data_IF_174820651596
#
_entry.id   IF_174820651596
#
_cell.length_a   1.000
_cell.length_b   1.000
_cell.length_c   1.000
_cell.angle_alpha   90.00
_cell.angle_beta   90.00
_cell.angle_gamma   90.00
#
_symmetry.space_group_name_H-M   'P 1'
#
loop_
_entity.id
_entity.type
_entity.pdbx_description
1 polymer ?
#
# COMPACT_ATOMS: atom_id res chain seq x y z
N UNK A 1 -19.49 -11.07 -19.48
CA UNK A 1 -18.47 -11.03 -18.87
C UNK A 1 -17.11 -12.11 -19.09
N UNK A 2 -15.95 -11.74 -19.24
CA UNK A 2 -15.12 -13.31 -19.71
C UNK A 2 -15.38 -14.03 -17.97
N UNK A 3 -14.74 -15.00 -17.80
CA UNK A 3 -14.54 -16.27 -16.97
C UNK A 3 -13.36 -15.56 -16.14
N UNK A 4 -12.77 -15.08 -16.10
CA UNK A 4 -11.52 -13.84 -15.74
C UNK A 4 -12.23 -13.03 -14.73
N UNK A 5 -13.07 -12.09 -15.36
CA UNK A 5 -13.90 -11.51 -14.75
C UNK A 5 -14.68 -11.58 -13.32
N UNK A 6 -15.41 -12.85 -13.85
CA UNK A 6 -15.89 -13.44 -13.37
C UNK A 6 -15.65 -14.41 -11.72
N UNK A 7 -14.41 -14.70 -12.03
CA UNK A 7 -13.29 -15.29 -11.19
C UNK A 7 -12.86 -13.86 -9.94
N UNK A 8 -12.55 -12.52 -11.11
CA UNK A 8 -11.73 -11.62 -9.91
C UNK A 8 -12.77 -10.93 -9.42
N UNK A 9 -14.39 -10.81 -9.75
CA UNK A 9 -15.56 -10.00 -9.40
C UNK A 9 -15.58 -10.67 -7.70
N UNK A 10 -15.71 -12.60 -7.89
CA UNK A 10 -16.44 -13.29 -6.87
C UNK A 10 -15.09 -13.05 -5.84
N UNK A 11 -13.78 -12.99 -6.21
CA UNK A 11 -13.13 -12.81 -5.17
C UNK A 11 -12.70 -12.14 -4.85
N UNK A 12 -12.75 -10.84 -5.36
CA UNK A 12 -13.13 -9.60 -4.57
C UNK A 12 -13.93 -9.92 -3.34
N UNK A 13 -15.34 -9.82 -4.00
CA UNK A 13 -16.31 -10.36 -2.93
C UNK A 13 -16.31 -10.95 -1.54
N UNK A 14 -15.81 -11.82 -2.04
CA UNK A 14 -15.37 -12.72 -0.77
C UNK A 14 -14.31 -12.57 0.25
N UNK A 15 -13.08 -11.93 -0.76
CA UNK A 15 -12.31 -11.61 0.18
C UNK A 15 -12.49 -10.35 1.50
N UNK A 16 -13.33 -9.03 0.64
CA UNK A 16 -13.73 -8.03 1.82
C UNK A 16 -14.28 -8.81 2.33
N UNK A 17 -15.68 -9.45 2.21
CA UNK A 17 -16.50 -9.47 2.96
C UNK A 17 -16.40 -10.64 4.43
N UNK A 18 -15.37 -11.78 3.98
CA UNK A 18 -15.09 -12.77 4.90
C UNK A 18 -13.47 -12.81 5.23
N UNK A 19 -12.53 -12.40 4.76
CA UNK A 19 -11.31 -12.46 4.92
C UNK A 19 -10.51 -13.40 3.63
N UNK A 20 -9.11 -13.17 3.20
CA UNK A 20 -8.46 -14.19 3.15
C UNK A 20 -8.53 -15.30 4.20
N UNK A 21 -8.19 -15.73 5.15
CA UNK A 21 -8.11 -16.99 5.71
C UNK A 21 -9.24 -17.86 5.40
N UNK A 22 -10.38 -16.99 5.46
CA UNK A 22 -11.91 -17.93 5.56
C UNK A 22 -12.49 -18.68 4.54
N UNK A 23 -11.77 -17.88 3.20
CA UNK A 23 -12.19 -18.06 2.00
C UNK A 23 -11.31 -19.34 1.02
N UNK A 24 -12.05 -19.98 0.72
CA UNK A 24 -10.96 -21.19 -0.37
C UNK A 24 -11.72 -20.72 -1.91
N UNK A 25 -10.97 -21.66 -2.35
CA UNK A 25 -11.19 -22.13 -4.44
C UNK A 25 -12.16 -22.01 -4.81
N UNK A 26 -13.02 -23.21 -3.68
CA UNK A 26 -14.26 -23.49 -4.11
C UNK A 26 -15.23 -22.88 -4.04
N UNK A 27 -15.23 -21.97 -2.79
CA UNK A 27 -16.58 -20.97 -2.36
C UNK A 27 -16.18 -19.69 -3.91
N UNK A 28 -15.01 -19.70 -4.45
CA UNK A 28 -14.84 -18.47 -5.18
C UNK A 28 -15.32 -19.13 -6.45
N UNK A 29 -15.04 -20.69 -6.90
CA UNK A 29 -15.16 -20.96 -7.91
C UNK A 29 -16.97 -21.19 -8.22
N UNK A 30 -17.55 -21.69 -6.99
CA UNK A 30 -19.11 -21.58 -7.27
C UNK A 30 -20.02 -20.19 -7.27
N UNK A 31 -19.27 -18.77 -6.54
CA UNK A 31 -19.60 -17.25 -6.50
C UNK A 31 -19.43 -17.38 -7.61
N UNK A 32 -17.93 -17.50 -8.63
CA UNK A 32 -18.22 -17.07 -10.09
C UNK A 32 -18.66 -17.76 -10.93
N UNK A 33 -19.66 -18.97 -10.29
CA UNK A 33 -20.41 -20.14 -11.81
C UNK A 33 -19.22 -20.46 -12.47
N UNK A 34 -17.72 -20.97 -12.53
CA UNK A 34 -16.97 -21.44 -12.81
C UNK A 34 -16.33 -22.68 -11.95
N UNK A 35 -15.91 -24.04 -12.73
CA UNK A 35 -15.03 -25.10 -12.02
C UNK A 35 -13.69 -24.93 -11.29
N UNK A 36 -13.35 -25.39 -10.41
CA UNK A 36 -12.19 -25.24 -10.02
C UNK A 36 -11.37 -25.32 -10.58
N UNK A 37 -11.19 -25.98 -11.68
CA UNK A 37 -10.02 -26.24 -12.98
C UNK A 37 -10.38 -24.53 -13.53
N UNK A 38 -11.36 -24.25 -14.21
CA UNK A 38 -11.23 -23.30 -14.51
C UNK A 38 -10.45 -21.75 -13.62
N UNK A 39 -11.17 -21.89 -12.22
CA UNK A 39 -9.60 -21.03 -11.82
C UNK A 39 -8.38 -21.11 -11.82
N UNK A 40 -7.74 -22.60 -11.62
CA UNK A 40 -6.68 -23.16 -11.26
C UNK A 40 -5.74 -22.70 -13.07
N UNK A 41 -6.70 -22.73 -13.51
CA UNK A 41 -6.05 -22.18 -15.47
C UNK A 41 -5.75 -20.64 -15.65
N UNK A 42 -6.28 -19.88 -14.37
CA UNK A 42 -5.54 -18.40 -14.11
C UNK A 42 -4.95 -17.85 -13.02
N UNK A 43 -4.90 -18.73 -12.36
CA UNK A 43 -4.40 -18.82 -10.95
C UNK A 43 -3.39 -20.03 -10.14
N UNK A 44 -2.58 -20.18 -10.42
CA UNK A 44 -1.57 -21.01 -9.35
C UNK A 44 -2.15 -21.70 -8.02
N UNK A 45 -2.68 -20.39 -7.41
CA UNK A 45 -3.42 -20.93 -5.94
C UNK A 45 -3.96 -19.28 -5.13
N UNK A 46 -4.34 -19.40 -4.26
CA UNK A 46 -5.47 -18.49 -3.50
C UNK A 46 -4.25 -16.88 -3.07
N UNK A 47 -2.66 -17.57 -3.18
CA UNK A 47 -2.24 -16.60 -2.82
C UNK A 47 -1.63 -15.40 -3.80
N UNK A 48 -1.89 -16.26 -5.05
CA UNK A 48 -1.38 -15.79 -6.08
C UNK A 48 -2.93 -14.78 -6.95
N UNK A 49 -4.16 -15.39 -6.91
CA UNK A 49 -5.13 -14.39 -7.01
C UNK A 49 -5.28 -13.61 -5.93
N UNK A 50 -4.87 -13.92 -4.65
CA UNK A 50 -5.04 -12.28 -4.08
C UNK A 50 -3.59 -11.55 -4.29
N UNK A 51 -2.29 -12.05 -4.38
CA UNK A 51 -1.51 -11.02 -4.98
C UNK A 51 -2.01 -10.13 -5.51
N UNK A 52 -3.06 -10.58 -6.82
CA UNK A 52 -3.44 -9.86 -7.61
C UNK A 52 -4.04 -8.13 -7.08
N UNK A 53 -4.49 -8.55 -6.73
CA UNK A 53 -5.64 -7.49 -6.00
C UNK A 53 -4.69 -6.65 -5.39
N UNK A 54 -3.57 -7.04 -4.24
CA UNK A 54 -2.34 -6.13 -3.88
C UNK A 54 -2.06 -5.28 -4.67
N UNK A 55 -1.75 -6.42 -5.72
CA UNK A 55 -0.86 -5.30 -6.78
C UNK A 55 -1.64 -4.21 -7.30
N UNK A 56 -3.07 -4.81 -8.00
CA UNK A 56 -3.83 -3.40 -8.26
C UNK A 56 -4.34 -2.40 -7.08
N UNK A 57 -4.43 -2.47 -6.02
CA UNK A 57 -4.70 -1.22 -4.54
C UNK A 57 -2.84 -0.61 -4.82
N UNK A 58 -1.62 -1.06 -4.82
CA UNK A 58 -0.51 -0.42 -5.16
C UNK A 58 -0.34 0.37 -6.55
N UNK A 59 -0.54 -0.33 -7.46
CA UNK A 59 -0.88 0.46 -8.92
C UNK A 59 -1.51 1.82 -8.74
N UNK A 60 -2.71 1.77 -7.92
CA UNK A 60 -3.70 2.98 -8.26
C UNK A 60 -3.09 3.94 -7.31
N UNK A 61 -2.38 3.56 -6.01
CA UNK A 61 -1.73 4.06 -5.46
C UNK A 61 -0.54 4.87 -6.03
N UNK A 62 0.14 4.33 -6.30
CA UNK A 62 1.26 4.67 -7.21
C UNK A 62 0.87 6.07 -8.14
N UNK A 63 -0.08 5.55 -9.17
CA UNK A 63 -0.98 6.22 -9.93
C UNK A 63 -1.23 7.39 -9.46
N UNK A 64 -1.93 7.63 -8.15
CA UNK A 64 -2.30 8.77 -7.79
C UNK A 64 -1.33 9.85 -7.43
N UNK A 65 0.02 8.87 -6.48
CA UNK A 65 1.38 9.85 -6.24
C UNK A 65 2.00 10.14 -7.70
N UNK A 66 2.24 9.91 -8.26
CA UNK A 66 2.64 10.31 -9.45
C UNK A 66 1.95 11.35 -10.20
N UNK A 67 0.76 11.19 -9.88
CA UNK A 67 -0.10 12.87 -10.87
C UNK A 67 0.10 13.70 -9.93
N UNK A 68 0.66 13.39 -8.48
CA UNK A 68 0.41 14.69 -7.51
C UNK A 68 1.91 15.11 -7.84
N UNK A 69 2.68 14.44 -7.64
CA UNK A 69 4.03 15.04 -8.59
C UNK A 69 4.35 16.26 -9.89
N UNK A 70 3.45 15.89 -10.16
CA UNK A 70 3.24 16.66 -11.49
C UNK A 70 2.63 18.06 -11.57
N UNK A 71 1.92 18.62 -10.33
CA UNK A 71 1.03 19.52 -9.96
C UNK A 71 2.20 20.45 -10.06
N UNK A 72 1.79 21.63 -9.78
CA UNK A 72 2.37 23.02 -9.80
C UNK A 72 2.08 23.66 -8.19
N UNK A 73 2.02 22.28 -7.17
CA UNK A 73 2.08 23.31 -5.84
C UNK A 73 3.72 22.94 -5.23
N UNK A 74 4.02 23.27 -4.17
CA UNK A 74 5.28 23.23 -3.86
C UNK A 74 5.80 21.59 -3.24
N UNK A 75 7.06 21.98 -3.00
CA UNK A 75 7.79 20.58 -2.20
C UNK A 75 6.88 19.65 -0.94
N UNK A 76 6.05 20.42 0.01
CA UNK A 76 5.88 20.19 1.09
C UNK A 76 4.27 20.11 0.75
N UNK A 77 3.38 20.46 0.33
CA UNK A 77 2.27 20.43 -0.48
C UNK A 77 2.20 19.15 -1.05
N UNK A 78 3.03 18.36 -2.14
CA UNK A 78 3.40 17.59 -2.54
C UNK A 78 3.19 16.64 -1.41
N UNK A 79 4.39 16.17 -0.56
CA UNK A 79 4.54 15.28 0.20
C UNK A 79 3.38 15.00 1.28
N UNK A 80 2.63 16.18 1.83
CA UNK A 80 1.37 16.32 2.93
C UNK A 80 0.53 15.45 2.29
N UNK A 81 0.07 16.04 0.71
CA UNK A 81 -0.90 15.17 0.25
C UNK A 81 -0.49 13.81 -0.19
N UNK A 82 0.27 13.32 -0.42
CA UNK A 82 1.11 11.99 -1.06
C UNK A 82 0.82 10.92 0.59
N UNK A 83 0.94 11.54 1.89
CA UNK A 83 0.94 11.12 3.02
C UNK A 83 -0.84 10.92 3.70
N UNK A 84 -1.66 12.24 2.56
CA UNK A 84 -2.99 11.87 3.02
C UNK A 84 -3.18 10.77 1.90
N UNK A 85 -2.90 10.78 0.80
CA UNK A 85 -3.51 9.51 0.33
C UNK A 85 -2.85 8.30 0.79
N UNK A 86 -2.08 7.97 1.18
CA UNK A 86 -1.85 6.69 2.05
C UNK A 86 -2.33 6.47 3.07
N UNK A 87 -2.32 7.43 3.88
CA UNK A 87 -3.33 7.41 5.14
C UNK A 87 -5.19 7.15 5.16
N UNK A 88 -5.46 7.87 3.91
CA UNK A 88 -7.09 7.20 3.31
C UNK A 88 -7.52 6.21 2.82
N UNK A 89 -6.31 5.66 2.34
CA UNK A 89 -6.32 3.96 1.72
C UNK A 89 -6.75 2.98 2.67
N UNK A 90 -6.23 3.21 4.08
CA UNK A 90 -6.40 1.86 4.92
C UNK A 90 -8.66 2.69 5.31
N UNK A 91 -8.72 3.81 5.16
CA UNK A 91 -10.42 3.94 5.13
C UNK A 91 -11.18 3.69 4.02
N UNK A 92 -10.40 3.72 2.61
CA UNK A 92 -11.50 3.65 1.42
C UNK A 92 -11.58 1.92 1.20
N UNK A 93 -9.90 1.45 1.67
CA UNK A 93 -10.10 -0.12 0.56
C UNK A 93 -10.86 -1.02 1.53
N UNK A 94 -11.83 -1.34 1.96
CA UNK A 94 -11.95 -2.45 2.82
C UNK A 94 -11.34 -3.82 2.57
N UNK A 95 -11.00 -4.39 1.57
CA UNK A 95 -10.28 -5.15 0.94
C UNK A 95 -8.79 -5.06 1.76
N UNK A 96 -8.13 -3.97 1.83
CA UNK A 96 -7.07 -3.53 2.67
C UNK A 96 -7.71 -3.62 4.46
N UNK A 97 -8.71 -2.80 4.82
CA UNK A 97 -8.53 -3.29 6.49
C UNK A 97 -9.12 -4.66 6.42
N UNK A 98 -9.23 -5.45 5.73
CA UNK A 98 -9.37 -6.87 5.79
C UNK A 98 -7.90 -7.68 5.96
N UNK A 99 -6.93 -7.41 4.98
CA UNK A 99 -5.67 -7.92 4.90
C UNK A 99 -4.54 -7.65 6.20
N UNK A 100 -5.15 -5.89 6.45
CA UNK A 100 -4.28 -5.85 7.57
C UNK A 100 -4.57 -6.49 8.87
N UNK A 101 -5.64 -6.39 9.11
CA UNK A 101 -6.78 -7.43 10.03
C UNK A 101 -5.83 -9.06 10.40
N UNK A 102 -5.74 -9.48 8.54
CA UNK A 102 -5.03 -11.12 8.91
C UNK A 102 -3.45 -10.63 8.67
N UNK A 103 -3.25 -10.07 8.82
CA UNK A 103 -1.38 -9.80 8.94
C UNK A 103 -0.56 -10.81 9.19
N UNK A 104 -0.91 -11.23 10.60
CA UNK A 104 -0.48 -12.02 12.12
C UNK A 104 -0.67 -13.64 11.27
N UNK A 105 -1.52 -13.56 10.49
CA UNK A 105 -2.09 -14.88 9.95
C UNK A 105 -0.88 -15.39 8.75
N UNK A 106 -1.06 -14.43 7.97
CA UNK A 106 -0.13 -14.58 6.64
C UNK A 106 0.99 -14.30 6.49
N UNK A 107 1.08 -13.77 8.01
CA UNK A 107 3.37 -13.71 8.01
C UNK A 107 3.84 -14.82 8.93
N UNK A 108 2.84 -15.88 9.69
CA UNK A 108 3.20 -16.96 9.98
C UNK A 108 3.15 -18.14 9.41
N UNK A 109 2.13 -18.29 8.26
CA UNK A 109 1.38 -18.85 7.39
C UNK A 109 2.64 -18.80 6.03
N UNK A 110 3.04 -18.46 5.90
CA UNK A 110 3.65 -18.58 4.26
C UNK A 110 5.04 -17.25 4.43
N UNK A 111 5.92 -17.57 4.08
CA UNK A 111 7.32 -17.06 4.14
C UNK A 111 7.04 -15.81 3.23
N UNK A 112 7.20 -14.64 3.67
CA UNK A 112 7.63 -13.71 2.39
C UNK A 112 6.31 -12.90 2.00
N UNK A 113 5.38 -13.41 2.09
CA UNK A 113 4.14 -12.74 1.37
C UNK A 113 4.04 -10.87 1.27
N UNK A 114 3.95 -10.41 2.55
CA UNK A 114 4.04 -9.02 2.69
C UNK A 114 5.33 -8.48 2.39
N UNK A 115 6.33 -9.04 2.48
CA UNK A 115 7.94 -9.24 2.09
C UNK A 115 8.34 -8.45 0.81
N UNK A 116 7.52 -9.49 -0.19
CA UNK A 116 7.75 -8.98 -1.57
C UNK A 116 7.16 -7.64 -1.70
N UNK A 117 6.06 -7.39 -1.04
CA UNK A 117 5.46 -5.85 -0.96
C UNK A 117 6.29 -4.94 -1.06
N UNK A 118 6.43 -5.13 0.69
CA UNK A 118 7.40 -4.00 1.68
C UNK A 118 8.50 -3.38 0.18
N UNK A 119 9.35 -4.48 0.32
CA UNK A 119 10.61 -4.18 -0.61
C UNK A 119 10.46 -3.54 -1.96
N UNK A 120 9.12 -3.34 -2.55
CA UNK A 120 9.06 -2.84 -3.92
C UNK A 120 8.39 -1.71 -2.92
N UNK A 121 7.96 -1.25 -2.06
CA UNK A 121 7.36 0.20 -1.77
C UNK A 121 8.63 0.99 -1.29
N UNK A 122 9.98 0.14 -0.37
CA UNK A 122 10.47 0.76 0.11
C UNK A 122 11.76 0.74 -1.61
N UNK A 123 11.50 0.09 -2.38
CA UNK A 123 12.36 0.38 -3.75
C UNK A 123 12.01 1.54 -3.70
N UNK A 124 10.83 2.11 -4.31
CA UNK A 124 10.18 3.00 -5.03
C UNK A 124 10.34 4.16 -4.24
N UNK A 125 10.55 4.39 -2.87
CA UNK A 125 10.42 5.53 -1.64
C UNK A 125 12.18 5.68 -2.00
N UNK A 126 12.69 5.04 -2.41
CA UNK A 126 14.31 4.84 -2.58
C UNK A 126 14.35 6.04 -3.53
N UNK A 127 13.67 5.32 -5.30
CA UNK A 127 14.32 5.98 -6.42
C UNK A 127 13.76 7.60 -6.02
N UNK A 128 12.20 7.53 -5.02
CA UNK A 128 12.04 9.38 -4.99
C UNK A 128 13.04 9.98 -3.95
N UNK A 129 13.52 9.41 -3.30
CA UNK A 129 14.47 10.38 -2.49
C UNK A 129 15.86 9.96 -3.34
N UNK A 130 16.33 9.65 -3.90
CA UNK A 130 17.04 10.04 -4.78
C UNK A 130 16.58 10.90 -6.17
N UNK A 131 15.56 10.79 -6.77
CA UNK A 131 15.57 12.08 -7.07
C UNK A 131 15.10 13.46 -6.54
N UNK A 132 14.89 13.32 -5.32
CA UNK A 132 14.68 14.98 -4.19
C UNK A 132 15.81 15.33 -4.07
N UNK A 133 17.02 14.32 -3.77
CA UNK A 133 18.18 14.94 -3.73
C UNK A 133 18.95 15.08 -4.90
N UNK A 134 18.65 14.73 -6.20
CA UNK A 134 19.39 15.56 -7.89
C UNK A 134 18.75 16.76 -7.82
N UNK A 135 17.30 17.01 -7.19
CA UNK A 135 16.77 18.15 -7.62
C UNK A 135 17.14 19.00 -6.23
N UNK A 136 18.19 18.66 -5.34
CA UNK A 136 18.17 19.71 -4.19
C UNK A 136 16.50 20.26 -3.20
N UNK A 137 15.84 19.25 -3.11
CA UNK A 137 14.83 19.14 -2.54
C UNK A 137 15.10 18.79 -1.08
N UNK A 138 15.83 17.85 -0.77
CA UNK A 138 16.31 17.16 0.65
C UNK A 138 17.93 17.20 0.47
N UNK A 139 17.78 17.14 2.14
CA UNK A 139 19.56 16.81 2.30
C UNK A 139 19.62 15.32 1.77
N UNK A 140 21.34 15.05 1.75
CA UNK A 140 21.92 14.10 2.02
C UNK A 140 22.01 12.96 2.80
N UNK A 141 21.48 11.97 2.59
CA UNK A 141 20.87 10.97 3.35
C UNK A 141 21.35 9.32 2.60
N UNK A 142 21.36 7.90 3.78
CA UNK A 142 21.01 6.95 2.98
C UNK A 142 19.50 6.52 3.05
N UNK A 143 19.59 6.90 1.46
CA UNK A 143 18.08 6.60 0.73
C UNK A 143 17.26 5.08 1.03
N UNK A 144 18.04 4.30 1.19
CA UNK A 144 17.52 3.06 1.49
C UNK A 144 17.24 2.93 2.89
N UNK A 145 18.10 3.14 3.93
CA UNK A 145 17.45 3.23 5.27
C UNK A 145 16.36 4.67 5.28
N UNK A 146 16.45 5.20 4.97
CA UNK A 146 15.39 6.63 4.71
C UNK A 146 14.04 5.97 4.49
N UNK A 147 14.09 5.42 3.28
CA UNK A 147 13.12 4.98 2.79
C UNK A 147 11.92 3.94 3.67
N UNK A 148 12.87 2.58 4.49
CA UNK A 148 12.85 2.04 5.32
C UNK A 148 12.01 2.57 6.31
N UNK A 149 12.60 3.69 6.79
CA UNK A 149 11.77 4.24 8.32
C UNK A 149 10.88 5.13 7.63
N UNK A 150 10.84 5.55 7.00
CA UNK A 150 9.46 6.18 6.24
C UNK A 150 8.39 5.15 5.61
N UNK A 151 8.61 3.89 5.29
CA UNK A 151 7.45 2.72 5.20
C UNK A 151 7.57 2.45 6.18
N UNK A 152 8.23 2.00 7.71
CA UNK A 152 7.69 1.37 8.73
C UNK A 152 6.68 2.75 10.22
N UNK A 153 7.35 3.36 9.78
CA UNK A 153 6.58 4.79 10.24
C UNK A 153 4.89 4.88 10.10
N UNK A 154 4.76 4.98 8.35
CA UNK A 154 3.09 5.45 8.16
C UNK A 154 2.68 3.82 8.64
N UNK A 155 2.87 2.62 7.73
CA UNK A 155 2.33 1.55 8.18
C UNK A 155 2.10 1.35 9.19
N UNK A 156 3.09 1.52 10.66
CA UNK A 156 2.70 1.83 12.12
C UNK A 156 1.75 2.34 12.20
N UNK A 157 1.55 3.53 11.56
CA UNK A 157 0.34 4.62 12.19
C UNK A 157 -0.89 4.12 10.98
N UNK A 158 -0.52 4.08 10.11
CA UNK A 158 -2.04 3.59 9.29
C UNK A 158 -2.32 2.50 9.51
N UNK A 159 -1.70 1.61 10.38
CA UNK A 159 -2.20 -0.19 10.47
C UNK A 159 -2.30 -0.74 11.48
N UNK A 160 -1.38 -0.18 12.79
CA UNK A 160 -0.77 -0.76 13.94
C UNK A 160 -1.49 0.20 14.94
N UNK A 161 -1.75 1.69 14.80
CA UNK A 161 -2.06 2.34 15.73
C UNK A 161 -3.61 2.37 15.69
N UNK A 162 -3.98 2.06 17.21
CA UNK A 162 -5.45 1.40 16.87
C UNK A 162 -6.38 3.08 18.17
N UNK A 163 -6.05 3.89 17.56
CA UNK A 163 -7.37 5.06 18.03
C UNK A 163 -7.52 5.87 16.94
N UNK A 164 -8.93 6.56 17.21
CA UNK A 164 -9.53 7.05 15.87
C UNK A 164 -8.28 8.19 15.09
N UNK A 165 -7.62 8.10 14.22
CA UNK A 165 -6.56 8.88 13.86
C UNK A 165 -7.07 9.96 12.96
N UNK A 166 -6.53 10.97 13.71
CA UNK A 166 -7.02 12.28 13.53
C UNK A 166 -5.82 12.53 11.98
N UNK A 167 -5.85 12.57 11.12
CA UNK A 167 -4.70 12.17 10.06
C UNK A 167 -4.41 14.01 9.59
N UNK A 168 -5.44 14.86 10.59
CA UNK A 168 -4.72 16.22 10.22
C UNK A 168 -3.42 16.29 11.60
N UNK A 169 -3.90 15.86 12.47
CA UNK A 169 -2.66 15.78 13.77
C UNK A 169 -1.77 14.85 13.32
N UNK A 170 -1.76 13.41 12.47
CA UNK A 170 -0.78 12.90 12.46
C UNK A 170 0.31 13.54 11.30
N UNK A 171 -0.48 14.42 10.03
CA UNK A 171 -0.07 14.91 8.88
C UNK A 171 1.30 16.06 9.43
N UNK A 172 0.32 17.12 10.72
CA UNK A 172 1.43 18.05 11.29
C UNK A 172 2.61 17.04 12.29
N UNK A 173 2.50 16.50 12.34
CA UNK A 173 3.45 15.88 13.35
C UNK A 173 4.43 15.73 12.20
N UNK A 174 4.44 14.82 11.53
CA UNK A 174 4.94 14.22 10.14
C UNK A 174 5.77 15.16 9.38
N UNK A 175 5.33 16.26 9.32
CA UNK A 175 5.38 17.82 8.73
C UNK A 175 6.83 18.36 9.69
N UNK A 176 6.16 18.51 11.10
CA UNK A 176 7.37 19.06 12.16
C UNK A 176 8.89 18.04 12.11
N UNK A 177 8.79 16.46 11.88
CA UNK A 177 9.59 15.83 11.52
C UNK A 177 10.49 15.96 10.65
N UNK A 178 10.01 15.88 9.55
CA UNK A 178 10.27 16.72 8.11
C UNK A 178 11.08 17.74 8.10
N UNK A 179 10.74 18.91 8.34
CA UNK A 179 10.99 20.22 8.13
C UNK A 179 12.38 20.45 9.39
N UNK A 180 12.50 19.88 10.32
CA UNK A 180 13.29 19.72 11.06
C UNK A 180 14.44 18.73 11.21
N UNK A 181 14.44 17.82 10.26
CA UNK A 181 15.19 16.36 10.23
C UNK A 181 15.80 16.94 8.33
N UNK A 182 14.82 16.01 7.77
CA UNK A 182 15.17 15.77 5.69
C UNK A 182 15.47 17.29 5.23
N UNK A 183 14.19 18.39 5.48
CA UNK A 183 14.66 19.23 4.54
C UNK A 183 15.84 20.77 4.89
N UNK A 184 15.93 20.61 4.30
CA UNK A 184 17.48 21.25 3.77
C UNK A 184 17.07 23.46 4.67
N UNK A 185 17.52 23.62 5.90
CA UNK A 185 16.87 24.92 5.91
C UNK A 185 17.30 25.91 4.80
N UNK A 186 16.90 26.84 4.29
CA UNK A 186 16.80 27.75 4.01
C UNK A 186 17.34 28.44 4.80
N UNK A 187 18.17 29.12 4.67
CA UNK A 187 18.46 30.50 5.36
C UNK A 187 18.05 31.66 4.65
N UNK A 188 17.29 32.37 5.46
CA UNK A 188 16.88 33.55 4.80
C UNK A 188 18.07 34.65 4.24
#
# INVERSE_FOLDING_TARGET
MSKYEDIISAARKLFTKYGYKKVSMDEIAKEANVTKKTIYSYFKDKQELFSYFLNEELMNLKVKIDKNIDSNESYLEKITENLNLILSLSNESELLKTLIKERGYLANNKENFFKIYEDKIIEYLEEKLNEDIKNNNIKLCDTHLTAFIIYKVIFSITFEYNTEINTKMVLKEFENILMNGLLERREK
#
